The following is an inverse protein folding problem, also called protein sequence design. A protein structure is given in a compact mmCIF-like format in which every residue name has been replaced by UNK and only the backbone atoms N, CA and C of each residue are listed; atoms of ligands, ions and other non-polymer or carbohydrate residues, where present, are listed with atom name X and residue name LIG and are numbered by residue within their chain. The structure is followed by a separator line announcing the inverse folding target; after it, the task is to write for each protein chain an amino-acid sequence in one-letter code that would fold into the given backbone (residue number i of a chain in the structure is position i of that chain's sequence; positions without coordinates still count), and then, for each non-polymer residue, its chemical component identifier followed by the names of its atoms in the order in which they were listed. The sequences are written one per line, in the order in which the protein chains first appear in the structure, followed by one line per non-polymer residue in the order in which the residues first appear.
data_IF_166061166390
#
_entry.id   IF_166061166390
#
_cell.length_a   1.000
_cell.length_b   1.000
_cell.length_c   1.000
_cell.angle_alpha   90.00
_cell.angle_beta   90.00
_cell.angle_gamma   90.00
#
_symmetry.space_group_name_H-M   'P 1'
#
loop_
_entity.id
_entity.type
_entity.pdbx_description
1 polymer ?
#
# COMPACT_ATOMS: atom_id res chain seq x y z
N UNK A 1 -22.44 8.40 11.79
CA UNK A 1 -21.95 6.95 11.16
C UNK A 1 -21.94 7.69 9.44
N UNK A 2 -21.91 8.71 9.12
CA UNK A 2 -20.98 9.28 7.46
C UNK A 2 -19.17 9.20 7.79
N UNK A 3 -18.72 9.75 8.82
CA UNK A 3 -17.59 9.61 8.88
C UNK A 3 -16.98 8.00 9.13
N UNK A 4 -17.78 6.73 9.79
CA UNK A 4 -17.78 5.55 9.66
C UNK A 4 -17.48 4.81 8.51
N UNK A 5 -18.54 5.54 7.46
CA UNK A 5 -18.55 4.51 6.00
C UNK A 5 -17.22 5.27 5.24
N UNK A 6 -16.93 6.42 5.58
CA UNK A 6 -16.08 7.23 4.88
C UNK A 6 -14.61 6.50 4.92
N UNK A 7 -14.46 6.21 6.48
CA UNK A 7 -13.57 5.58 6.79
C UNK A 7 -13.23 4.02 6.38
N UNK A 8 -14.71 3.30 6.47
CA UNK A 8 -14.16 2.40 5.81
C UNK A 8 -14.07 2.27 4.65
N UNK A 9 -14.64 2.83 3.68
CA UNK A 9 -14.18 3.38 2.05
C UNK A 9 -12.89 3.57 2.42
N UNK A 10 -12.10 4.26 2.60
CA UNK A 10 -10.67 4.53 2.96
C UNK A 10 -9.65 3.60 3.29
N UNK A 11 -10.21 2.64 4.23
CA UNK A 11 -9.76 1.63 4.44
C UNK A 11 -9.72 0.43 3.51
N UNK A 12 -10.53 0.21 2.85
CA UNK A 12 -10.96 -0.46 1.45
C UNK A 12 -9.62 -0.29 0.64
N UNK A 13 -9.97 1.03 -0.09
CA UNK A 13 -8.96 1.68 -0.66
C UNK A 13 -7.21 1.31 -0.20
N UNK A 14 -7.01 1.35 1.05
CA UNK A 14 -5.99 1.47 1.42
C UNK A 14 -5.25 -0.32 1.29
N UNK A 15 -6.66 -1.05 1.62
CA UNK A 15 -6.01 -2.66 1.87
C UNK A 15 -5.63 -3.19 0.26
N UNK A 16 -6.73 -3.03 -0.70
CA UNK A 16 -6.78 -2.69 -2.10
C UNK A 16 -4.96 -2.21 -2.76
N UNK A 17 -4.62 -1.10 -2.28
CA UNK A 17 -3.25 -0.93 -2.62
C UNK A 17 -2.43 -2.28 -2.02
N UNK A 18 -2.24 -2.53 -1.04
CA UNK A 18 -1.49 -3.63 -0.13
C UNK A 18 -1.77 -4.98 -1.25
N UNK A 19 -2.54 -5.16 -0.92
CA UNK A 19 -2.97 -6.73 -1.92
C UNK A 19 -2.32 -6.30 -3.50
N UNK A 20 -3.02 -5.48 -3.81
CA UNK A 20 -2.34 -5.13 -5.38
C UNK A 20 -0.59 -4.89 -5.69
N UNK A 21 -0.07 -4.13 -4.95
CA UNK A 21 1.43 -4.41 -4.99
C UNK A 21 1.98 -5.10 -4.76
N UNK A 22 0.84 -6.24 -3.73
CA UNK A 22 2.07 -7.38 -3.17
C UNK A 22 1.81 -8.31 -4.35
N UNK A 23 0.75 -8.57 -5.06
CA UNK A 23 0.46 -9.23 -6.14
C UNK A 23 1.49 -9.23 -7.30
N UNK A 24 1.72 -7.84 -7.61
CA UNK A 24 2.96 -7.64 -8.50
C UNK A 24 4.32 -7.79 -8.29
N UNK A 25 4.31 -7.79 -6.90
CA UNK A 25 5.85 -7.52 -6.23
C UNK A 25 6.43 -9.53 -6.25
N UNK A 26 5.03 -10.14 -6.19
CA UNK A 26 4.99 -12.00 -6.23
C UNK A 26 5.35 -12.24 -8.21
N UNK A 27 4.65 -11.26 -8.92
CA UNK A 27 4.70 -12.05 -10.09
C UNK A 27 6.36 -11.27 -10.73
N UNK A 28 7.25 -9.93 -10.22
CA UNK A 28 8.67 -9.37 -10.24
C UNK A 28 9.50 -10.91 -9.90
N UNK A 29 8.68 -11.46 -8.28
CA UNK A 29 9.42 -12.37 -7.92
C UNK A 29 9.84 -14.01 -8.54
N UNK A 30 8.92 -14.43 -9.31
CA UNK A 30 8.49 -15.42 -10.30
C UNK A 30 9.22 -15.43 -11.99
N UNK A 31 9.81 -14.11 -12.02
CA UNK A 31 10.12 -13.76 -13.42
C UNK A 31 11.50 -13.45 -13.31
N UNK A 32 12.04 -13.33 -11.92
CA UNK A 32 13.73 -12.53 -12.05
C UNK A 32 14.19 -13.71 -10.64
N UNK A 33 15.54 -13.49 -11.16
CA UNK A 33 16.19 -14.29 -10.36
C UNK A 33 16.11 -13.97 -8.98
N UNK A 34 16.45 -14.93 -7.92
CA UNK A 34 16.56 -14.69 -6.40
C UNK A 34 17.24 -13.07 -6.16
N UNK A 35 18.34 -13.51 -6.62
CA UNK A 35 19.15 -12.09 -6.26
C UNK A 35 18.81 -10.76 -6.58
N UNK A 36 17.82 -10.81 -7.61
CA UNK A 36 17.11 -9.51 -8.02
C UNK A 36 16.12 -8.96 -7.53
N UNK A 37 15.19 -10.29 -7.10
CA UNK A 37 13.54 -10.11 -6.84
C UNK A 37 13.34 -9.04 -5.65
N UNK A 38 14.50 -8.98 -4.50
CA UNK A 38 14.30 -7.76 -3.90
C UNK A 38 13.96 -6.47 -4.14
N UNK A 39 14.79 -6.09 -5.14
CA UNK A 39 14.88 -4.42 -5.75
C UNK A 39 13.29 -4.11 -6.16
N UNK A 40 12.98 -4.79 -7.13
CA UNK A 40 11.63 -4.33 -7.92
C UNK A 40 10.41 -4.78 -6.57
N UNK A 41 10.51 -5.47 -5.19
CA UNK A 41 9.76 -6.11 -4.29
C UNK A 41 9.86 -4.60 -3.45
N UNK A 42 10.97 -4.02 -3.31
CA UNK A 42 11.29 -2.86 -2.20
C UNK A 42 10.47 -1.85 -2.96
N UNK A 43 10.44 -1.86 -4.41
CA UNK A 43 9.94 -0.31 -5.38
C UNK A 43 8.80 -0.37 -5.00
N UNK A 44 8.04 -2.06 -5.46
CA UNK A 44 6.36 -1.50 -4.95
C UNK A 44 5.64 -1.91 -3.81
N UNK A 45 6.32 -2.44 -2.86
CA UNK A 45 5.52 -2.82 -1.71
C UNK A 45 6.64 -3.44 -0.44
N UNK A 46 6.60 -2.60 0.12
CA UNK A 46 7.83 -2.44 1.74
C UNK A 46 7.61 -3.93 2.36
N UNK A 47 6.32 -4.55 2.72
CA UNK A 47 6.53 -5.84 2.93
C UNK A 47 6.93 -7.06 2.63
N UNK A 48 7.02 -6.92 0.89
CA UNK A 48 7.39 -8.03 -0.01
C UNK A 48 8.58 -7.65 -0.18
N UNK A 49 9.26 -6.53 0.32
CA UNK A 49 10.31 -6.02 -0.11
C UNK A 49 11.84 -6.85 1.15
N UNK A 50 11.26 -6.67 2.17
CA UNK A 50 11.36 -7.41 3.45
C UNK A 50 11.68 -8.78 3.35
N UNK A 51 10.43 -9.41 2.93
CA UNK A 51 10.47 -10.31 2.89
C UNK A 51 11.65 -11.65 1.74
N UNK A 52 11.82 -11.06 0.72
CA UNK A 52 12.72 -10.47 -0.40
C UNK A 52 13.88 -10.51 0.23
N UNK A 53 14.48 -9.83 1.17
CA UNK A 53 15.32 -9.42 1.81
C UNK A 53 16.09 -9.98 2.79
N UNK A 54 14.97 -10.85 4.05
CA UNK A 54 15.45 -11.38 5.04
C UNK A 54 15.84 -12.89 3.82
N UNK A 55 15.80 -13.40 3.20
CA UNK A 55 16.19 -14.51 2.12
C UNK A 55 17.30 -14.26 1.88
N UNK A 56 18.15 -13.23 1.81
CA UNK A 56 19.48 -13.15 0.62
C UNK A 56 20.63 -13.28 1.94
N UNK A 57 20.36 -14.09 3.20
CA UNK A 57 21.08 -13.81 4.08
C UNK A 57 22.48 -12.84 4.34
N UNK A 58 23.51 -12.57 3.87
CA UNK A 58 24.44 -11.64 4.84
C UNK A 58 24.16 -10.43 4.21
N UNK A 59 23.31 -9.98 3.55
CA UNK A 59 22.58 -8.59 2.92
C UNK A 59 20.96 -8.49 3.57
N UNK A 60 21.01 -9.57 4.15
CA UNK A 60 19.38 -9.23 4.57
C UNK A 60 19.01 -8.50 5.14
N UNK A 61 19.51 -7.86 6.53
CA UNK A 61 19.30 -6.39 7.44
C UNK A 61 19.40 -5.35 6.47
N UNK A 62 20.71 -4.94 5.84
CA UNK A 62 21.19 -3.86 4.96
C UNK A 62 19.73 -3.50 3.78
N UNK A 63 19.38 -5.13 2.94
CA UNK A 63 17.68 -4.76 2.30
C UNK A 63 16.93 -4.80 3.11
N UNK A 64 16.94 -4.83 4.32
CA UNK A 64 15.65 -4.79 4.97
C UNK A 64 15.65 -2.98 5.01
N UNK A 65 16.67 -2.86 5.56
CA UNK A 65 16.83 -1.34 5.70
C UNK A 65 16.50 -0.17 4.83
N UNK A 66 16.96 -0.53 3.77
CA UNK A 66 16.76 -0.12 2.35
C UNK A 66 14.74 -0.15 2.18
N UNK A 67 14.65 -1.40 2.52
CA UNK A 67 13.05 -1.42 1.87
C UNK A 67 12.30 -0.47 3.29
N UNK A 68 12.79 -0.67 4.14
CA UNK A 68 11.93 0.10 4.88
C UNK A 68 12.05 2.13 4.58
N UNK A 69 12.91 1.95 4.34
CA UNK A 69 13.60 3.47 3.73
C UNK A 69 13.03 4.23 2.32
N UNK A 70 12.69 3.42 1.75
CA UNK A 70 12.10 3.92 0.53
C UNK A 70 10.69 3.43 0.54
N UNK A 71 9.86 3.14 1.12
CA UNK A 71 8.95 2.50 1.42
C UNK A 71 7.41 2.53 0.38
N UNK A 72 8.28 1.70 -0.77
CA UNK A 72 7.51 1.38 -1.41
C UNK A 72 6.54 2.10 -2.74
N UNK A 73 6.16 1.95 -3.55
CA UNK A 73 4.90 2.63 -4.28
C UNK A 73 4.13 2.32 -3.68
N UNK A 74 3.66 1.48 -3.00
CA UNK A 74 2.37 1.13 -2.56
C UNK A 74 1.84 1.97 -1.35
N UNK A 75 2.72 2.23 -0.64
CA UNK A 75 2.53 3.68 0.40
C UNK A 75 2.57 5.29 -0.10
N UNK A 76 3.54 5.39 -1.02
CA UNK A 76 3.11 6.46 -1.81
C UNK A 76 2.21 6.85 -2.34
N UNK A 77 1.49 6.09 -2.98
CA UNK A 77 0.32 5.69 -3.24
C UNK A 77 -1.34 6.42 -2.43
N UNK A 78 -1.07 5.29 -1.16
CA UNK A 78 -1.93 4.94 -0.03
C UNK A 78 -1.87 7.01 0.57
N UNK A 79 -0.48 7.58 0.76
CA UNK A 79 -0.50 8.75 1.32
C UNK A 79 -1.14 9.85 0.12
N UNK A 80 -0.99 9.30 -1.03
CA UNK A 80 -1.51 10.17 -2.31
C UNK A 80 -3.30 10.01 -2.03
N UNK A 81 -3.86 9.46 -1.75
CA UNK A 81 -5.47 9.81 -1.97
C UNK A 81 -6.14 9.85 -0.80
N UNK A 82 -4.80 10.18 0.38
CA UNK A 82 -5.43 10.78 1.41
C UNK A 82 -5.13 12.22 1.60
N UNK A 83 -4.04 12.41 1.21
CA UNK A 83 -3.90 13.96 0.66
C UNK A 83 -4.48 15.00 -0.01
N UNK A 84 -4.62 16.02 0.05
CA UNK A 84 -5.04 17.25 -0.79
C UNK A 84 -4.71 16.96 -1.81
N UNK A 85 -5.36 17.45 -3.05
CA UNK A 85 -4.60 17.39 -4.85
C UNK A 85 -3.60 18.63 -4.77
N UNK A 86 -3.94 19.64 -3.87
CA UNK A 86 -3.08 21.19 -4.14
C UNK A 86 -1.68 20.84 -3.52
N UNK A 87 -1.66 19.47 -2.25
CA UNK A 87 -0.52 19.04 -1.50
C UNK A 87 0.76 18.36 -2.71
N UNK A 88 1.89 18.81 -2.90
CA UNK A 88 2.66 18.60 -3.83
C UNK A 88 3.47 17.26 -2.90
N UNK A 89 3.69 16.13 -3.74
CA UNK A 89 4.10 15.00 -3.19
C UNK A 89 5.97 15.31 -3.92
N UNK A 90 6.11 16.16 -4.56
CA UNK A 90 7.88 16.41 -4.67
C UNK A 90 8.80 16.26 -3.49
N UNK A 91 8.62 17.10 -2.56
CA UNK A 91 9.04 16.74 -1.22
C UNK A 91 9.79 15.80 -0.43
N UNK A 92 8.16 15.22 -0.63
CA UNK A 92 8.00 13.54 -0.17
C UNK A 92 9.32 12.50 -0.67
N UNK A 93 8.97 12.88 -2.27
CA UNK A 93 9.99 11.58 -3.13
C UNK A 93 11.53 12.57 -2.94
N UNK A 94 11.64 13.46 -2.78
CA UNK A 94 13.13 13.78 -2.34
C UNK A 94 13.14 13.45 -1.11
N UNK A 95 12.69 13.99 -0.17
CA UNK A 95 13.02 13.24 1.42
C UNK A 95 13.36 11.97 1.31
N UNK A 96 12.87 10.94 0.73
CA UNK A 96 12.82 9.46 0.12
C UNK A 96 14.12 9.10 -0.50
N UNK A 97 14.85 9.94 -0.93
CA UNK A 97 16.13 9.99 -2.36
C UNK A 97 17.06 10.35 -0.88
N UNK A 98 17.37 11.24 -0.29
CA UNK A 98 17.78 11.55 1.22
C UNK A 98 17.68 10.68 2.02
N UNK A 99 16.73 10.09 2.84
CA UNK A 99 16.55 8.94 3.75
C UNK A 99 17.24 7.72 3.32
N UNK A 100 17.21 7.40 2.40
CA UNK A 100 17.62 5.71 2.15
C UNK A 100 19.32 5.60 2.22
N UNK A 101 20.04 7.25 1.68
CA UNK A 101 21.75 6.84 2.10
C UNK A 101 21.81 6.82 3.34
N UNK A 102 21.00 8.14 4.32
CA UNK A 102 21.32 8.29 5.44
C UNK A 102 21.05 7.05 6.67
N UNK A 103 19.75 6.64 6.27
CA UNK A 103 19.17 5.28 6.92
C UNK A 103 20.41 4.39 7.11
N UNK A 104 20.86 3.86 5.52
CA UNK A 104 22.11 3.08 5.33
C UNK A 104 23.14 3.16 6.09
N UNK A 105 23.47 4.21 6.17
CA UNK A 105 24.94 4.97 6.95
C UNK A 105 25.06 4.86 8.20
N UNK A 106 23.63 5.59 9.09
CA UNK A 106 23.00 4.76 10.21
C UNK A 106 23.33 3.73 10.59
N UNK A 107 22.53 2.78 9.79
CA UNK A 107 22.53 1.12 10.06
C UNK A 107 23.78 0.96 10.24
N UNK A 108 24.98 1.13 9.41
CA UNK A 108 25.99 0.37 9.29
C UNK A 108 27.18 1.14 9.82
N UNK A 109 27.13 2.17 10.33
CA UNK A 109 27.95 2.97 11.49
C UNK A 109 27.17 2.99 12.82
N UNK A 110 25.67 3.27 13.03
CA UNK A 110 25.52 2.85 14.36
C UNK A 110 25.53 1.44 15.36
N UNK A 111 25.06 0.21 14.18
CA UNK A 111 25.37 -0.69 14.98
C UNK A 111 26.50 -1.69 14.62
N UNK A 112 26.71 -2.49 16.28
CA UNK A 112 27.98 -3.26 15.82
C UNK A 112 28.00 -4.13 15.42
N UNK A 113 28.60 -5.03 14.09
CA UNK A 113 29.16 -5.75 13.52
C UNK A 113 28.06 -6.97 13.76
N UNK A 114 28.30 -7.65 15.24
CA UNK A 114 28.39 -8.77 15.87
C UNK A 114 26.62 -8.51 16.07
N UNK A 115 25.76 -7.16 16.17
CA UNK A 115 24.16 -7.01 16.21
C UNK A 115 23.85 -7.02 14.90
N UNK A 116 24.79 -6.83 13.71
CA UNK A 116 24.25 -7.42 12.42
C UNK A 116 24.35 -8.23 11.78
N UNK A 117 25.33 -9.18 12.12
CA UNK A 117 25.45 -10.75 12.37
C UNK A 117 24.16 -11.48 12.95
N UNK A 118 23.81 -11.15 14.38
CA UNK A 118 22.61 -11.59 14.81
C UNK A 118 21.59 -11.60 13.87
N UNK A 119 21.16 -10.57 13.37
CA UNK A 119 19.80 -9.86 13.33
C UNK A 119 20.15 -11.01 11.96
N UNK A 120 21.20 -10.95 11.46
CA UNK A 120 20.53 -11.97 9.70
C UNK A 120 20.99 -13.27 10.04
N UNK A 121 21.32 -13.86 10.74
CA UNK A 121 21.01 -15.20 11.45
C UNK A 121 19.31 -15.48 11.80
N UNK A 122 18.34 -14.14 12.35
CA UNK A 122 17.55 -14.19 12.96
C UNK A 122 16.51 -14.39 11.35
N UNK A 123 16.45 -13.40 10.72
CA UNK A 123 16.29 -12.97 9.34
C UNK A 123 16.11 -14.44 8.46
N UNK A 124 16.92 -15.40 8.59
CA UNK A 124 17.57 -16.64 7.89
C UNK A 124 16.58 -17.34 8.33
N UNK A 125 16.31 -17.20 9.77
CA UNK A 125 15.80 -18.47 10.94
C UNK A 125 14.32 -18.17 10.63
N UNK A 126 13.79 -17.00 10.07
CA UNK A 126 12.43 -16.62 9.98
C UNK A 126 11.93 -17.60 8.81
N UNK A 127 11.36 -18.62 9.67
CA UNK A 127 10.18 -20.02 9.02
C UNK A 127 9.29 -19.14 8.36
N UNK A 128 9.27 -19.68 7.06
CA UNK A 128 8.07 -18.85 6.24
C UNK A 128 6.88 -18.96 7.00
N UNK A 129 6.04 -18.33 7.58
CA UNK A 129 4.59 -18.20 7.54
C UNK A 129 3.95 -18.86 6.67
N UNK A 130 3.44 -19.99 7.48
CA UNK A 130 2.64 -21.32 6.43
C UNK A 130 1.66 -20.76 5.54
N UNK A 131 2.67 -20.85 4.60
CA UNK A 131 2.28 -20.19 2.80
C UNK A 131 0.22 -20.33 3.45
N UNK A 132 -0.50 -19.35 3.21
CA UNK A 132 -1.84 -19.60 3.32
C UNK A 132 -2.05 -19.88 1.62
N UNK A 133 -2.87 -21.01 1.83
CA UNK A 133 -3.12 -21.56 0.62
C UNK A 133 -3.24 -20.29 -0.62
N UNK A 134 -3.18 -20.78 -1.73
CA UNK A 134 -2.99 -19.32 -2.64
C UNK A 134 -4.57 -19.38 -2.92
N UNK A 135 -5.49 -20.64 -3.09
CA UNK A 135 -6.57 -20.40 -3.36
C UNK A 135 -7.15 -19.50 -2.03
N UNK A 136 -7.07 -19.94 -0.92
CA UNK A 136 -7.76 -18.86 -0.16
C UNK A 136 -7.15 -17.46 0.10
N UNK A 137 -6.05 -16.97 -0.42
CA UNK A 137 -5.91 -15.22 -0.86
C UNK A 137 -6.67 -15.29 -1.48
N UNK A 138 -6.82 -15.73 -2.77
CA UNK A 138 -8.00 -15.11 -3.95
C UNK A 138 -9.10 -15.73 -3.62
N UNK A 139 -9.60 -15.98 -3.14
CA UNK A 139 -11.17 -16.31 -2.17
C UNK A 139 -11.07 -14.65 -1.83
N UNK A 140 -10.36 -14.58 -0.89
CA UNK A 140 -10.57 -13.53 0.34
C UNK A 140 -10.30 -12.00 -0.63
N UNK A 141 -9.26 -12.15 -1.80
CA UNK A 141 -9.06 -10.89 -2.26
C UNK A 141 -10.43 -10.95 -3.15
N UNK A 142 -11.09 -12.00 -3.82
CA UNK A 142 -12.39 -11.70 -5.04
C UNK A 142 -13.40 -11.24 -4.17
N UNK A 143 -13.54 -11.72 -2.84
CA UNK A 143 -14.37 -10.95 -2.01
C UNK A 143 -14.50 -10.07 -1.32
N UNK A 144 -13.18 -9.20 -1.58
CA UNK A 144 -12.54 -7.91 -1.19
C UNK A 144 -12.99 -7.25 -2.74
N UNK A 145 -12.98 -7.76 -3.18
CA UNK A 145 -12.92 -6.70 -4.90
C UNK A 145 -14.89 -6.94 -5.09
N UNK A 146 -15.38 -7.58 -4.69
CA UNK A 146 -16.71 -7.61 -5.11
C UNK A 146 -17.55 -6.72 -3.94
N UNK A 147 -17.27 -6.74 -3.16
CA UNK A 147 -17.42 -5.69 -1.93
C UNK A 147 -17.33 -4.71 -2.17
N UNK A 148 -15.88 -4.08 -2.49
CA UNK A 148 -15.93 -3.12 -2.95
C UNK A 148 -16.48 -3.09 -3.94
N UNK A 149 -17.07 -3.51 -5.10
CA UNK A 149 -17.48 -2.85 -6.65
C UNK A 149 -18.78 -2.36 -5.68
N UNK A 150 -19.75 -3.32 -5.30
CA UNK A 150 -20.87 -3.25 -4.43
C UNK A 150 -20.88 -2.21 -3.63
N UNK A 151 -20.14 -1.61 -2.76
CA UNK A 151 -20.17 -0.09 -2.47
C UNK A 151 -19.72 0.86 -3.30
N UNK A 152 -19.22 0.89 -4.21
CA UNK A 152 -18.89 1.62 -5.54
C UNK A 152 -20.22 2.17 -6.01
N UNK A 153 -21.19 1.07 -6.20
CA UNK A 153 -22.15 0.80 -7.28
C UNK A 153 -23.45 1.72 -5.97
N UNK A 154 -23.36 1.11 -4.81
CA UNK A 154 -24.36 1.99 -4.04
C UNK A 154 -23.85 3.29 -3.53
N UNK A 155 -22.72 3.62 -3.78
CA UNK A 155 -22.94 5.32 -3.14
C UNK A 155 -22.84 5.89 -4.58
N UNK A 156 -22.71 5.84 -5.68
CA UNK A 156 -22.98 5.74 -7.23
C UNK A 156 -24.46 6.30 -7.23
N UNK A 157 -25.27 4.73 -7.21
CA UNK A 157 -26.94 5.34 -6.93
C UNK A 157 -27.25 6.48 -5.79
N UNK A 158 -26.94 5.94 -4.99
CA UNK A 158 -26.88 7.51 -3.78
C UNK A 158 -27.13 8.71 -4.43
N UNK A 159 -25.59 9.42 -4.98
CA UNK A 159 -25.82 10.20 -5.23
C UNK A 159 -26.35 10.50 -6.81
N UNK A 160 -26.80 9.64 -7.35
CA UNK A 160 -27.42 10.19 -8.61
C UNK A 160 -29.26 10.16 -8.38
N UNK A 161 -29.75 9.64 -6.39
CA UNK A 161 -30.57 9.89 -6.27
C UNK A 161 -30.61 11.18 -5.68
N UNK A 162 -29.55 11.75 -4.83
CA UNK A 162 -29.70 12.93 -4.53
C UNK A 162 -30.06 14.37 -5.52
N UNK A 163 -28.99 13.90 -6.36
CA UNK A 163 -28.81 15.06 -7.79
C UNK A 163 -30.64 14.90 -8.20
N UNK A 164 -31.02 13.77 -8.19
CA UNK A 164 -32.44 13.96 -8.82
C UNK A 164 -33.61 14.70 -7.55
N UNK A 165 -33.09 14.73 -6.59
CA UNK A 165 -33.90 15.08 -5.61
C UNK A 165 -33.81 16.86 -5.60
N UNK A 166 -32.69 16.78 -5.52
CA UNK A 166 -32.28 18.28 -5.35
C UNK A 166 -32.77 19.44 -6.89
N UNK A 167 -32.19 18.49 -8.40
CA UNK A 167 -33.34 19.04 -9.39
C UNK A 167 -34.67 18.82 -9.12
N UNK A 168 -35.45 18.17 -8.22
CA UNK A 168 -36.84 18.39 -8.46
C UNK A 168 -37.10 19.54 -7.37
N UNK A 169 -36.69 19.27 -6.41
CA UNK A 169 -36.69 20.66 -5.49
C UNK A 169 -36.77 22.14 -6.09
N UNK A 170 -35.35 22.49 -6.55
CA UNK A 170 -35.29 23.41 -7.34
C UNK A 170 -36.25 24.04 -8.51
N UNK A 171 -36.98 22.95 -9.28
CA UNK A 171 -38.45 22.70 -10.16
C UNK A 171 -39.10 23.78 -9.46
N UNK A 172 -39.63 22.89 -8.02
CA UNK A 172 -40.75 23.53 -7.31
C UNK A 172 -40.26 25.08 -6.91
N UNK A 173 -39.21 25.34 -6.22
CA UNK A 173 -38.99 26.54 -5.69
C UNK A 173 -39.10 27.84 -6.79
N UNK A 174 -39.09 27.37 -8.09
CA UNK A 174 -38.65 28.25 -9.62
C UNK A 174 -40.08 28.23 -9.98
N UNK A 175 -41.12 27.43 -9.65
CA UNK A 175 -42.64 27.58 -10.44
C UNK A 175 -43.40 28.28 -9.32
N UNK A 176 -42.83 28.29 -7.45
CA UNK A 176 -43.39 28.68 -6.84
C UNK A 176 -43.16 30.59 -7.24
N UNK A 177 -42.32 30.76 -7.70
CA UNK A 177 -41.41 32.49 -8.17
C UNK A 177 -42.38 33.10 -9.04
N UNK A 178 -42.89 32.52 -9.72
CA UNK A 178 -43.82 32.83 -11.20
C UNK A 178 -45.66 33.16 -10.86
N UNK A 179 -45.75 32.59 -9.61
CA UNK A 179 -47.49 33.30 -9.05
C UNK A 179 -47.04 34.33 -8.25
#
# INVERSE_FOLDING_TARGET
DAILAQAAVTYQKLCGFVLYFRLLAAGCGLLLPAALAPFPAMLLEVCSGCDYAARTGLWASGLCCAALSVQGASVLLQVRTLCPPEVSFKPLLWGRVLHLPLSLALFYLGLPQSAVESFNTLCARVVPMRRVPTDCALLVFAVCCITACEACRLTEKRHKTQLRQTKTALRLANRRKMW
#
